data_IF_246001600783
#
_entry.id   IF_246001600783
#
_cell.length_a   1.000
_cell.length_b   1.000
_cell.length_c   1.000
_cell.angle_alpha   90.00
_cell.angle_beta   90.00
_cell.angle_gamma   90.00
#
_symmetry.space_group_name_H-M   'P 1'
#
loop_
_entity.id
_entity.type
_entity.pdbx_description
1 polymer ?
#
# COMPACT_ATOMS: atom_id res chain seq x y z
N UNK A 1 8.74 -25.92 67.00
CA UNK A 1 8.20 -25.97 65.67
C UNK A 1 6.96 -25.41 65.53
N UNK A 2 6.88 -24.27 64.44
CA UNK A 2 6.45 -24.22 63.27
C UNK A 2 6.93 -23.02 62.26
N UNK A 3 7.67 -24.00 61.74
CA UNK A 3 8.26 -22.90 59.88
C UNK A 3 7.23 -23.41 59.06
N UNK A 4 6.76 -24.78 59.01
CA UNK A 4 6.11 -25.15 57.65
C UNK A 4 4.84 -24.66 57.34
N UNK A 5 4.26 -24.05 58.31
CA UNK A 5 2.84 -23.39 57.70
C UNK A 5 2.69 -22.24 57.03
N UNK A 6 3.71 -21.36 57.55
CA UNK A 6 4.25 -19.97 56.99
C UNK A 6 4.76 -19.92 55.46
N UNK A 7 5.01 -20.68 54.88
CA UNK A 7 5.33 -21.20 53.87
C UNK A 7 4.24 -21.84 52.81
N UNK A 8 3.66 -22.53 53.41
CA UNK A 8 2.20 -23.22 52.80
C UNK A 8 1.16 -22.13 52.09
N UNK A 9 1.48 -20.87 53.61
CA UNK A 9 0.13 -19.67 53.34
C UNK A 9 1.14 -19.08 52.04
N UNK A 10 2.30 -18.57 51.82
CA UNK A 10 2.65 -17.82 50.97
C UNK A 10 2.73 -18.68 49.66
N UNK A 11 2.96 -19.63 49.50
CA UNK A 11 2.64 -20.51 48.38
C UNK A 11 1.21 -20.50 48.07
N UNK A 12 0.04 -20.69 48.61
CA UNK A 12 -0.88 -20.46 48.28
C UNK A 12 -2.09 -19.20 47.67
N UNK A 13 -1.02 -18.26 48.79
CA UNK A 13 -1.09 -16.87 47.81
C UNK A 13 -0.65 -16.10 46.44
N UNK A 14 0.52 -16.55 46.38
CA UNK A 14 0.88 -16.70 44.98
C UNK A 14 0.66 -17.62 43.59
N UNK A 15 -0.22 -18.15 43.79
CA UNK A 15 -1.05 -18.87 42.72
C UNK A 15 -2.15 -18.63 42.88
N UNK A 16 -2.95 -17.61 43.78
CA UNK A 16 -4.08 -17.02 43.40
C UNK A 16 -3.62 -15.64 42.70
N UNK A 17 -2.64 -15.02 42.99
CA UNK A 17 -2.13 -13.52 42.62
C UNK A 17 -2.01 -13.94 41.14
N UNK A 18 -1.35 -15.26 40.62
CA UNK A 18 -1.13 -15.78 39.08
C UNK A 18 -2.10 -15.84 38.63
N UNK A 19 -3.21 -16.81 38.75
CA UNK A 19 -4.29 -17.22 38.19
C UNK A 19 -5.54 -15.95 37.98
N UNK A 20 -5.15 -15.04 38.06
CA UNK A 20 -5.78 -13.37 37.28
C UNK A 20 -5.81 -13.23 36.25
N UNK A 21 -5.25 -13.69 35.61
CA UNK A 21 -5.07 -13.83 34.14
C UNK A 21 -6.32 -12.93 33.42
N UNK A 22 -6.19 -11.75 33.27
CA UNK A 22 -6.27 -10.17 33.25
C UNK A 22 -6.98 -10.57 31.69
N UNK A 23 -8.40 -11.24 31.59
CA UNK A 23 -9.30 -10.78 30.57
C UNK A 23 -9.44 -9.52 30.57
N UNK A 24 -8.35 -9.04 29.72
CA UNK A 24 -8.38 -7.89 28.91
C UNK A 24 -10.05 -8.24 27.97
N UNK A 25 -10.39 -7.56 28.20
CA UNK A 25 -11.83 -7.57 27.04
C UNK A 25 -11.41 -7.51 25.67
N UNK A 26 -11.25 -8.55 24.74
CA UNK A 26 -11.18 -9.07 23.64
C UNK A 26 -11.49 -7.76 22.92
N UNK A 27 -10.83 -6.90 22.08
CA UNK A 27 -11.08 -5.80 21.73
C UNK A 27 -12.23 -6.08 20.61
N UNK A 28 -13.12 -5.34 20.78
CA UNK A 28 -14.38 -5.37 19.61
C UNK A 28 -12.91 -4.60 18.10
N UNK A 29 -13.33 -5.96 17.49
CA UNK A 29 -12.85 -5.67 16.31
C UNK A 29 -13.96 -3.98 15.49
N UNK A 30 -13.14 -3.56 15.55
CA UNK A 30 -14.01 -1.80 14.97
C UNK A 30 -14.12 -2.17 13.45
N UNK A 31 -15.28 -2.67 13.66
CA UNK A 31 -15.43 -2.61 11.54
C UNK A 31 -14.93 -1.18 10.85
N UNK A 32 -14.08 -1.21 9.82
CA UNK A 32 -13.61 -0.11 9.16
C UNK A 32 -14.91 0.89 9.16
N UNK A 33 -14.15 2.38 9.39
CA UNK A 33 -15.13 2.91 8.51
C UNK A 33 -15.46 3.22 7.20
N UNK A 34 -16.28 2.95 6.08
CA UNK A 34 -16.38 2.54 4.99
C UNK A 34 -15.88 4.16 4.01
N UNK A 35 -15.65 3.87 2.97
CA UNK A 35 -14.82 5.34 2.67
C UNK A 35 -15.94 6.16 1.92
N UNK A 36 -15.70 7.40 2.29
CA UNK A 36 -16.57 8.28 2.74
C UNK A 36 -16.99 9.26 1.03
N UNK A 37 -18.04 9.18 0.88
CA UNK A 37 -18.41 9.59 -0.53
C UNK A 37 -17.61 9.98 -1.54
N UNK A 38 -17.29 11.48 -0.88
CA UNK A 38 -15.88 11.97 -1.77
C UNK A 38 -14.71 11.28 -1.99
N UNK A 39 -14.20 10.27 -1.19
CA UNK A 39 -13.23 9.72 -1.34
C UNK A 39 -13.27 8.76 -2.62
N UNK A 40 -14.60 8.00 -2.93
CA UNK A 40 -15.24 6.90 -3.30
C UNK A 40 -15.09 7.45 -5.32
N UNK A 41 -15.64 8.91 -5.18
CA UNK A 41 -15.27 9.32 -6.62
C UNK A 41 -13.94 9.75 -7.28
N UNK A 42 -12.91 9.43 -6.16
CA UNK A 42 -11.73 9.83 -6.84
C UNK A 42 -10.65 8.40 -6.82
N UNK A 43 -11.33 7.93 -6.36
CA UNK A 43 -10.30 6.47 -6.41
C UNK A 43 -11.54 4.78 -5.90
N UNK A 44 -11.27 4.08 -6.94
CA UNK A 44 -11.62 2.47 -5.99
C UNK A 44 -10.91 2.14 -4.84
N UNK A 45 -11.92 1.75 -3.97
CA UNK A 45 -11.14 1.42 -1.90
C UNK A 45 -11.92 -0.23 -2.37
N UNK A 46 -10.73 -1.11 -2.07
CA UNK A 46 -11.24 -2.72 -1.58
C UNK A 46 -10.65 -2.52 -0.37
N UNK A 47 -11.87 -3.67 0.16
CA UNK A 47 -11.65 -4.24 1.55
C UNK A 47 -10.74 -4.96 1.72
N UNK A 48 -9.26 -4.97 2.42
CA UNK A 48 -7.95 -5.61 2.29
C UNK A 48 -7.71 -5.97 3.84
N UNK A 49 -7.62 -7.36 4.17
CA UNK A 49 -7.28 -8.06 5.49
C UNK A 49 -5.76 -6.93 6.21
N UNK A 50 -5.63 -6.79 6.77
CA UNK A 50 -4.69 -6.31 8.14
C UNK A 50 -3.85 -8.48 8.64
N UNK A 51 -3.25 -8.18 8.18
CA UNK A 51 -2.48 -9.69 8.26
C UNK A 51 -1.12 -9.00 9.28
N UNK A 52 -1.30 -9.71 10.43
CA UNK A 52 0.05 -10.00 11.44
C UNK A 52 0.86 -11.45 11.29
N UNK A 53 2.13 -11.19 10.38
CA UNK A 53 2.85 -11.82 10.15
C UNK A 53 3.94 -12.84 11.45
N UNK A 54 3.48 -13.42 12.45
CA UNK A 54 3.69 -13.77 13.18
C UNK A 54 4.73 -15.08 13.28
N UNK A 55 5.90 -15.69 13.42
CA UNK A 55 6.51 -16.69 13.37
C UNK A 55 6.26 -18.24 13.26
N UNK A 56 4.26 -18.38 13.74
CA UNK A 56 3.34 -19.35 14.06
C UNK A 56 2.17 -19.14 13.03
N UNK A 57 2.41 -18.59 12.32
CA UNK A 57 1.52 -18.40 11.22
C UNK A 57 0.58 -17.01 10.84
N UNK A 58 -0.20 -16.90 9.64
CA UNK A 58 -0.54 -15.67 9.27
C UNK A 58 -1.96 -15.28 9.92
N UNK A 59 -1.97 -14.23 10.65
CA UNK A 59 -3.28 -13.66 11.91
C UNK A 59 -3.58 -12.43 11.61
N UNK A 60 -5.07 -12.82 10.70
CA UNK A 60 -5.58 -11.30 10.46
C UNK A 60 -6.48 -10.81 12.01
N UNK A 61 -5.71 -9.66 11.95
CA UNK A 61 -5.94 -8.53 12.67
C UNK A 61 -7.29 -8.01 12.67
N UNK A 62 -7.17 -7.20 11.91
CA UNK A 62 -8.49 -6.53 11.36
C UNK A 62 -8.58 -6.41 9.40
N UNK A 63 -9.84 -5.79 9.11
CA UNK A 63 -9.89 -5.20 8.07
C UNK A 63 -9.85 -3.91 7.73
N UNK A 64 -9.30 -3.16 6.55
CA UNK A 64 -9.48 -1.37 6.11
C UNK A 64 -9.41 -1.48 4.55
N UNK A 65 -10.21 -0.93 4.24
CA UNK A 65 -10.09 0.06 2.95
C UNK A 65 -8.87 0.33 2.57
N UNK A 66 -8.36 0.04 1.50
CA UNK A 66 -7.05 0.25 0.57
C UNK A 66 -7.52 0.83 -0.81
N UNK A 67 -6.93 2.00 -1.24
CA UNK A 67 -6.95 2.65 -2.32
C UNK A 67 -6.67 1.35 -3.36
N UNK A 68 -7.16 0.89 -4.19
CA UNK A 68 -6.87 -0.18 -5.11
C UNK A 68 -6.34 1.27 -6.29
N UNK A 69 -4.50 0.45 -6.59
CA UNK A 69 -3.93 0.79 -7.94
C UNK A 69 -4.37 0.96 -9.02
N UNK A 70 -4.70 1.85 -9.62
CA UNK A 70 -5.23 1.98 -11.14
C UNK A 70 -4.96 1.07 -12.32
N UNK A 71 -3.52 0.50 -12.10
CA UNK A 71 -3.13 -0.54 -12.76
C UNK A 71 -3.86 -1.99 -12.67
N UNK A 72 -4.45 -1.66 -11.73
CA UNK A 72 -4.96 -3.44 -11.65
C UNK A 72 -6.55 -3.08 -12.78
N UNK A 73 -7.55 -2.79 -12.58
CA UNK A 73 -8.30 -2.43 -13.48
C UNK A 73 -8.24 -1.62 -15.16
N UNK A 74 -6.91 -1.49 -15.37
CA UNK A 74 -6.24 -0.79 -16.88
C UNK A 74 -6.22 -2.44 -17.49
N UNK A 75 -6.94 -2.39 -18.70
CA UNK A 75 -7.08 -3.65 -20.04
C UNK A 75 -5.67 -3.58 -20.61
N UNK A 76 -5.29 -4.82 -21.46
CA UNK A 76 -4.15 -4.61 -21.78
C UNK A 76 -2.99 -4.98 -21.30
N UNK A 77 -2.66 -5.61 -19.81
CA UNK A 77 -1.78 -5.62 -19.09
C UNK A 77 -2.14 -7.21 -19.03
N UNK A 78 -0.59 -8.11 -19.00
CA UNK A 78 -0.74 -9.25 -19.30
C UNK A 78 -0.12 -9.66 -17.20
N UNK A 79 -0.61 -10.84 -17.18
CA UNK A 79 -0.44 -11.39 -15.59
C UNK A 79 0.65 -11.05 -15.25
N UNK A 80 2.06 -11.19 -15.84
CA UNK A 80 3.43 -10.93 -15.36
C UNK A 80 3.63 -9.43 -15.15
N UNK A 81 3.31 -8.49 -16.17
CA UNK A 81 3.07 -7.02 -16.18
C UNK A 81 2.45 -6.80 -14.91
N UNK A 82 1.12 -6.91 -14.48
CA UNK A 82 0.87 -7.17 -13.02
C UNK A 82 1.60 -7.57 -11.85
N UNK A 83 2.56 -8.87 -12.13
CA UNK A 83 3.20 -8.69 -10.85
C UNK A 83 4.44 -7.84 -10.96
N UNK A 84 5.07 -7.66 -11.89
CA UNK A 84 6.03 -6.55 -12.00
C UNK A 84 5.57 -4.85 -11.38
N UNK A 85 4.46 -4.54 -11.78
CA UNK A 85 3.72 -3.15 -10.97
C UNK A 85 3.57 -3.17 -9.45
N UNK A 86 2.81 -4.37 -9.64
CA UNK A 86 2.50 -5.05 -7.95
C UNK A 86 3.73 -4.61 -7.18
N UNK A 87 5.19 -5.14 -7.61
CA UNK A 87 6.44 -5.68 -7.16
C UNK A 87 6.90 -4.11 -6.96
N UNK A 88 6.98 -3.44 -8.03
CA UNK A 88 7.51 -1.78 -7.97
C UNK A 88 6.75 -0.98 -6.74
N UNK A 89 5.10 -1.18 -7.34
CA UNK A 89 4.30 -0.15 -6.09
C UNK A 89 4.47 -0.72 -4.67
N UNK A 90 4.68 -2.14 -4.11
CA UNK A 90 5.14 -2.43 -3.12
C UNK A 90 7.05 -1.87 -2.71
N UNK A 91 7.43 -2.35 -3.54
CA UNK A 91 8.53 -1.29 -3.12
C UNK A 91 9.06 0.07 -2.22
N UNK A 92 7.82 1.26 -3.70
CA UNK A 92 7.94 2.21 -3.48
C UNK A 92 6.75 2.45 -2.68
N UNK A 93 6.33 1.95 -1.72
CA UNK A 93 5.48 2.46 -0.77
C UNK A 93 6.44 1.72 0.55
N UNK A 94 7.05 0.72 0.45
CA UNK A 94 8.02 0.70 1.75
C UNK A 94 9.27 1.43 1.69
N UNK A 95 9.67 2.35 0.48
CA UNK A 95 10.66 3.37 0.40
C UNK A 95 9.79 4.76 1.21
N UNK A 96 8.76 4.78 0.86
CA UNK A 96 7.63 6.12 1.48
C UNK A 96 7.08 6.12 3.02
N UNK A 97 7.44 4.87 3.13
CA UNK A 97 7.06 4.17 4.80
C UNK A 97 7.85 5.56 5.58
N UNK A 98 7.30 6.64 6.40
CA UNK A 98 8.08 7.68 6.63
C UNK A 98 7.96 6.91 8.71
N UNK A 99 9.31 7.09 9.30
CA UNK A 99 9.72 6.59 10.48
C UNK A 99 8.81 6.65 11.51
N UNK A 100 7.77 7.86 11.32
CA UNK A 100 7.02 8.57 12.32
C UNK A 100 5.90 8.66 11.99
N UNK A 101 5.68 8.31 10.86
CA UNK A 101 4.09 9.29 10.54
C UNK A 101 2.82 8.35 10.93
N UNK A 102 2.69 7.26 11.69
CA UNK A 102 1.30 6.63 12.54
C UNK A 102 1.44 6.93 13.81
N UNK A 103 1.63 8.12 14.23
CA UNK A 103 1.87 8.78 15.32
C UNK A 103 0.30 8.45 16.17
N UNK A 104 -0.78 7.99 15.32
CA UNK A 104 -2.24 7.75 16.12
C UNK A 104 -1.70 6.17 15.42
N UNK A 105 -1.28 5.46 15.24
CA UNK A 105 -1.15 4.03 15.23
C UNK A 105 -0.13 3.29 16.17
N UNK A 106 0.72 4.10 16.61
CA UNK A 106 1.66 4.02 17.49
C UNK A 106 0.95 3.98 19.15
N UNK A 107 -0.38 2.85 18.98
CA UNK A 107 -0.34 2.45 20.30
C UNK A 107 0.53 1.58 21.00
N UNK A 108 1.09 1.71 22.13
CA UNK A 108 1.95 0.47 22.51
C UNK A 108 1.15 -0.55 23.04
N UNK A 109 0.91 -1.06 21.90
CA UNK A 109 0.73 -3.34 22.77
C UNK A 109 1.23 -3.87 22.08
N UNK A 110 2.50 -4.17 22.74
CA UNK A 110 3.19 -5.19 22.56
C UNK A 110 4.84 -5.32 22.42
N UNK A 111 5.52 -4.80 23.44
CA UNK A 111 6.61 -5.36 23.59
C UNK A 111 7.55 -5.14 22.21
N UNK A 112 7.71 -4.33 21.04
CA UNK A 112 8.63 -4.10 20.27
C UNK A 112 9.26 -2.71 20.67
N UNK A 113 10.03 -2.94 21.50
CA UNK A 113 11.06 -2.09 21.68
C UNK A 113 11.86 -1.15 20.76
N UNK A 114 12.83 -0.58 20.49
CA UNK A 114 14.13 -0.30 19.56
C UNK A 114 14.24 -1.05 18.39
N UNK A 115 13.88 -2.23 18.58
CA UNK A 115 13.68 -3.25 17.66
C UNK A 115 12.22 -3.17 16.31
N UNK A 116 11.49 -2.81 16.87
CA UNK A 116 10.31 -2.04 15.80
C UNK A 116 10.75 -0.99 14.96
N UNK A 117 11.47 -0.14 15.52
CA UNK A 117 11.85 0.80 14.42
C UNK A 117 12.85 0.83 13.72
N UNK A 118 13.59 -0.28 14.36
CA UNK A 118 15.07 -0.93 13.54
C UNK A 118 14.59 -1.54 11.85
N UNK A 119 13.58 -2.51 12.52
CA UNK A 119 13.27 -3.39 11.22
C UNK A 119 12.26 -2.40 10.37
N UNK A 120 11.61 -1.15 10.73
CA UNK A 120 11.19 -0.34 9.90
C UNK A 120 11.74 0.67 9.15
N UNK A 121 13.16 0.68 9.50
CA UNK A 121 14.12 1.24 9.09
C UNK A 121 14.66 0.84 8.14
N UNK A 122 15.01 -0.20 8.31
CA UNK A 122 15.48 -1.93 7.48
C UNK A 122 14.50 -1.84 6.07
N UNK A 123 13.41 -1.91 6.75
CA UNK A 123 12.22 -2.33 5.53
C UNK A 123 12.41 -1.02 4.40
N UNK A 124 12.28 0.44 4.94
CA UNK A 124 12.46 1.83 4.16
C UNK A 124 14.10 1.55 3.32
N UNK A 125 14.71 1.52 3.79
CA UNK A 125 16.00 1.50 3.21
C UNK A 125 16.48 0.15 2.29
N UNK A 126 16.06 -1.12 2.61
CA UNK A 126 15.48 -2.31 1.48
C UNK A 126 14.47 -1.78 0.10
N UNK A 127 13.77 -1.07 0.80
CA UNK A 127 12.63 -0.99 -0.07
C UNK A 127 12.74 0.15 -1.27
N UNK A 128 13.71 1.71 -0.80
CA UNK A 128 14.31 2.69 -1.57
C UNK A 128 15.68 1.83 -2.34
N UNK A 129 16.38 1.05 -1.52
CA UNK A 129 17.29 -0.05 -2.84
C UNK A 129 16.91 -0.79 -3.45
N UNK A 130 15.63 -1.00 -3.70
CA UNK A 130 14.83 -2.07 -4.54
C UNK A 130 14.40 -1.14 -5.74
N UNK A 131 13.50 0.01 -5.53
CA UNK A 131 12.43 1.00 -6.00
C UNK A 131 13.98 1.11 -6.83
N UNK A 132 14.95 1.85 -6.48
CA UNK A 132 15.99 2.77 -7.04
C UNK A 132 17.06 1.63 -8.12
N UNK A 133 17.19 0.59 -7.82
CA UNK A 133 17.44 -0.69 -8.84
C UNK A 133 17.00 -0.95 -9.62
N UNK A 134 15.50 -1.23 -9.46
CA UNK A 134 14.07 -1.23 -10.78
C UNK A 134 14.25 0.11 -11.34
N UNK A 135 14.06 1.60 -11.31
CA UNK A 135 14.67 2.37 -11.68
C UNK A 135 15.40 3.01 -12.48
N UNK A 136 16.60 2.69 -12.42
CA UNK A 136 17.86 2.56 -13.13
C UNK A 136 17.75 2.12 -14.50
N UNK A 137 17.16 0.30 -14.01
CA UNK A 137 16.63 -0.08 -15.37
C UNK A 137 15.83 0.12 -16.58
N UNK A 138 15.20 1.09 -16.17
CA UNK A 138 13.42 1.70 -16.73
C UNK A 138 14.34 2.82 -17.18
N UNK A 139 15.27 3.75 -16.93
CA UNK A 139 15.89 4.59 -17.30
C UNK A 139 15.21 5.38 -18.08
N UNK A 140 15.05 6.10 -19.26
CA UNK A 140 14.22 7.67 -19.52
C UNK A 140 12.49 7.44 -19.43
N UNK A 141 12.13 5.98 -19.45
CA UNK A 141 10.80 5.53 -19.18
C UNK A 141 10.11 5.43 -17.72
N UNK A 142 11.28 5.97 -16.59
CA UNK A 142 10.91 5.68 -14.92
C UNK A 142 9.81 7.21 -15.19
N UNK A 143 9.54 8.15 -15.56
CA UNK A 143 8.89 9.69 -15.30
C UNK A 143 7.33 8.78 -15.60
N UNK A 144 7.47 8.33 -16.90
CA UNK A 144 5.85 7.74 -17.31
C UNK A 144 5.03 6.47 -16.32
N UNK A 145 6.23 5.77 -16.34
CA UNK A 145 6.01 4.45 -14.96
C UNK A 145 5.87 4.93 -13.67
N UNK A 146 6.22 6.08 -13.33
CA UNK A 146 6.02 6.67 -11.86
C UNK A 146 4.89 6.98 -12.06
N UNK A 147 4.56 8.09 -12.76
CA UNK A 147 3.20 8.66 -12.75
C UNK A 147 2.04 8.18 -13.60
N UNK A 148 2.19 6.97 -13.57
CA UNK A 148 0.98 6.42 -14.04
C UNK A 148 0.83 4.97 -13.13
N UNK A 149 1.95 4.63 -12.72
CA UNK A 149 1.46 3.19 -11.21
C UNK A 149 1.55 3.39 -9.95
N UNK A 150 2.34 4.80 -10.00
CA UNK A 150 2.64 4.69 -8.74
C UNK A 150 1.70 6.62 -8.21
N UNK A 151 1.57 6.89 -8.67
CA UNK A 151 0.97 8.52 -8.82
C UNK A 151 -0.73 7.89 -9.20
N UNK A 152 -1.27 6.76 -10.25
CA UNK A 152 -2.44 6.52 -9.99
C UNK A 152 -3.13 8.12 -11.27
N UNK A 153 -2.17 8.51 -12.13
CA UNK A 153 -2.19 9.70 -13.21
C UNK A 153 -3.08 8.79 -14.24
N UNK A 154 -3.95 9.18 -14.97
CA UNK A 154 -4.62 8.83 -16.43
C UNK A 154 -3.32 8.68 -17.02
N UNK A 155 -3.53 8.46 -18.79
CA UNK A 155 -2.47 8.96 -19.46
C UNK A 155 -2.54 10.10 -20.17
N UNK A 156 -3.39 10.87 -19.56
CA UNK A 156 -4.11 12.27 -19.88
C UNK A 156 -3.74 13.16 -19.16
N UNK A 157 -3.91 12.65 -17.91
CA UNK A 157 -3.12 13.59 -17.02
C UNK A 157 -1.87 13.74 -16.54
N UNK A 158 -1.02 12.65 -17.02
CA UNK A 158 0.25 12.37 -17.46
C UNK A 158 0.64 12.85 -18.25
N UNK A 159 -0.07 13.24 -19.82
CA UNK A 159 0.43 14.10 -20.61
C UNK A 159 0.16 15.57 -20.80
N UNK A 160 -0.87 15.71 -19.71
CA UNK A 160 -1.40 17.64 -19.51
C UNK A 160 0.37 17.94 -18.31
N UNK A 161 0.44 17.10 -17.92
CA UNK A 161 1.76 17.19 -16.93
C UNK A 161 3.06 17.49 -17.58
N UNK A 162 3.30 16.67 -18.49
CA UNK A 162 4.63 17.08 -19.45
C UNK A 162 4.37 17.82 -20.64
N UNK A 163 3.14 17.42 -21.16
CA UNK A 163 3.08 18.69 -22.59
C UNK A 163 1.91 19.69 -22.16
N UNK A 164 1.55 20.14 -20.70
CA UNK A 164 0.70 20.68 -21.03
C UNK A 164 -0.65 20.66 -21.51
N UNK A 165 -1.59 21.44 -21.12
CA UNK A 165 -3.20 21.14 -21.21
C UNK A 165 -3.64 22.54 -22.01
N UNK A 166 -5.13 22.06 -22.55
CA UNK A 166 -5.78 23.27 -22.82
C UNK A 166 -6.89 23.06 -22.42
N UNK A 167 -7.59 24.69 -22.37
CA UNK A 167 -9.38 24.39 -22.28
C UNK A 167 -10.07 24.12 -23.23
N UNK A 168 -11.19 23.19 -22.92
CA UNK A 168 -12.04 22.96 -23.79
C UNK A 168 -12.93 22.59 -23.13
N UNK A 169 -14.48 23.73 -23.74
CA UNK A 169 -15.52 23.90 -23.88
C UNK A 169 -16.06 22.76 -23.97
N UNK A 170 -17.07 22.29 -22.90
CA UNK A 170 -17.80 20.91 -22.89
C UNK A 170 -19.06 21.11 -22.72
N UNK A 171 -19.75 20.48 -22.45
CA UNK A 171 -21.29 20.90 -22.77
C UNK A 171 -21.70 19.90 -22.11
N UNK A 172 -22.03 20.11 -20.57
CA UNK A 172 -22.46 18.96 -19.70
C UNK A 172 -24.31 18.76 -19.84
N UNK A 173 -24.10 18.28 -20.43
CA UNK A 173 -25.86 17.36 -20.85
C UNK A 173 -26.31 16.52 -19.50
N UNK A 174 -26.79 17.18 -18.68
CA UNK A 174 -27.12 17.06 -17.00
C UNK A 174 -28.06 15.63 -17.43
N UNK A 175 -27.65 14.70 -16.29
CA UNK A 175 -28.97 13.40 -16.60
C UNK A 175 -30.39 14.47 -16.34
N UNK A 176 -31.73 13.99 -16.94
CA UNK A 176 -32.77 14.43 -16.50
C UNK A 176 -33.05 15.75 -16.66
N UNK A 177 -34.05 16.33 -16.23
CA UNK A 177 -34.59 17.68 -16.59
C UNK A 177 -33.76 19.13 -16.75
N UNK A 178 -32.38 18.56 -16.51
CA UNK A 178 -31.20 19.93 -16.28
C UNK A 178 -30.62 20.52 -17.22
N UNK A 179 -30.94 21.65 -16.73
CA UNK A 179 -30.32 22.29 -18.44
C UNK A 179 -28.99 22.10 -19.07
N UNK A 180 -28.69 21.95 -20.34
CA UNK A 180 -27.21 21.78 -20.31
C UNK A 180 -26.41 23.34 -20.15
N UNK A 181 -25.19 22.73 -19.31
CA UNK A 181 -24.56 24.02 -19.21
C UNK A 181 -22.88 24.11 -19.54
N UNK A 182 -22.65 24.71 -19.70
CA UNK A 182 -21.07 24.93 -20.34
C UNK A 182 -19.80 24.70 -19.19
N UNK A 183 -19.06 23.67 -19.43
CA UNK A 183 -18.29 23.55 -18.05
C UNK A 183 -16.61 23.83 -18.93
N UNK A 184 -15.88 24.16 -18.36
CA UNK A 184 -14.78 24.74 -19.12
C UNK A 184 -13.96 23.01 -18.40
N UNK A 185 -13.43 22.33 -19.41
CA UNK A 185 -12.46 20.91 -19.02
C UNK A 185 -11.26 21.05 -19.69
N UNK A 186 -10.22 21.23 -18.45
CA UNK A 186 -8.78 20.98 -18.76
C UNK A 186 -8.69 19.03 -19.41
N UNK A 187 -7.92 19.47 -21.01
CA UNK A 187 -7.52 18.71 -21.74
C UNK A 187 -6.00 18.65 -22.17
N UNK A 188 -5.58 17.33 -22.49
CA UNK A 188 -4.17 17.21 -23.21
C UNK A 188 -4.06 18.13 -24.59
N UNK A 189 -2.95 19.04 -24.70
CA UNK A 189 -2.73 19.62 -26.01
C UNK A 189 -3.55 18.97 -27.41
N UNK A 190 -2.81 17.71 -27.26
CA UNK A 190 -2.83 16.79 -28.38
C UNK A 190 -3.62 15.79 -28.39
N UNK A 191 -4.45 15.16 -28.95
CA UNK A 191 -4.85 13.55 -28.34
C UNK A 191 -3.45 12.54 -29.13
N UNK A 192 -2.74 13.35 -29.71
CA UNK A 192 -0.98 12.38 -29.89
C UNK A 192 -0.39 12.23 -28.65
N UNK A 193 -0.41 12.84 -27.46
CA UNK A 193 0.27 13.25 -26.49
C UNK A 193 -0.23 12.10 -25.29
N UNK A 194 -1.12 11.61 -25.77
CA UNK A 194 -2.02 10.76 -24.88
C UNK A 194 -1.25 9.57 -25.19
N UNK A 195 -1.03 9.54 -26.83
CA UNK A 195 -1.08 8.30 -27.14
C UNK A 195 0.57 7.66 -26.75
N UNK A 196 1.46 9.03 -27.34
CA UNK A 196 2.79 8.51 -26.98
C UNK A 196 3.12 8.28 -25.00
N UNK A 197 2.64 9.05 -24.45
CA UNK A 197 2.57 8.27 -22.60
C UNK A 197 2.17 6.93 -22.86
N UNK A 198 0.96 6.67 -23.36
CA UNK A 198 0.13 5.14 -23.21
C UNK A 198 1.85 3.90 -23.80
N UNK A 199 2.18 4.42 -25.02
CA UNK A 199 3.25 3.75 -25.55
C UNK A 199 4.35 3.46 -24.97
N UNK A 200 5.04 4.54 -24.85
CA UNK A 200 6.21 4.76 -23.36
C UNK A 200 5.70 4.06 -22.03
N UNK A 201 4.30 3.82 -22.08
CA UNK A 201 4.01 3.21 -20.85
C UNK A 201 4.75 1.67 -20.90
N UNK A 202 3.53 1.20 -21.99
CA UNK A 202 3.41 -0.76 -22.57
C UNK A 202 5.06 -0.47 -23.04
N UNK A 203 6.00 0.27 -23.56
CA UNK A 203 6.98 -0.18 -23.28
C UNK A 203 7.84 -0.27 -22.11
N UNK A 204 7.69 -0.05 -21.04
CA UNK A 204 8.11 0.67 -19.80
C UNK A 204 7.82 -0.61 -18.94
N UNK A 205 6.26 -1.40 -19.37
CA UNK A 205 6.19 -2.54 -18.66
C UNK A 205 7.18 -3.56 -19.31
N UNK A 206 7.36 -3.62 -20.26
CA UNK A 206 8.23 -5.04 -20.51
C UNK A 206 9.43 -4.89 -20.32
N UNK A 207 10.22 -4.19 -20.18
CA UNK A 207 11.46 -3.33 -18.92
C UNK A 207 11.29 -3.88 -17.61
N UNK A 208 10.05 -3.32 -17.29
CA UNK A 208 9.86 -3.37 -15.72
C UNK A 208 9.97 -5.24 -15.07
N UNK A 209 9.12 -5.83 -16.22
CA UNK A 209 9.26 -7.59 -15.83
C UNK A 209 10.81 -8.02 -15.83
N UNK A 210 11.39 -7.27 -16.41
CA UNK A 210 13.08 -8.00 -16.35
C UNK A 210 13.97 -7.23 -15.09
N UNK A 211 13.30 -6.20 -15.11
CA UNK A 211 13.97 -5.29 -14.03
C UNK A 211 12.91 -5.97 -12.21
N UNK A 212 12.03 -6.12 -12.43
CA UNK A 212 11.46 -6.89 -11.51
C UNK A 212 11.58 -8.58 -10.86
N UNK A 213 12.17 -9.06 -11.74
CA UNK A 213 12.19 -10.45 -11.61
C UNK A 213 13.32 -10.81 -10.59
N UNK A 214 14.94 -9.82 -10.16
CA UNK A 214 15.38 -10.44 -9.15
C UNK A 214 14.87 -10.33 -7.87
N UNK A 215 13.98 -9.65 -7.62
CA UNK A 215 12.98 -9.11 -6.71
C UNK A 215 11.81 -9.78 -6.26
N UNK A 216 11.24 -10.56 -7.47
CA UNK A 216 10.18 -11.01 -7.63
C UNK A 216 10.00 -12.47 -6.98
N UNK A 217 11.66 -13.38 -7.03
CA UNK A 217 12.20 -14.48 -6.68
C UNK A 217 12.77 -14.13 -5.68
N UNK A 218 13.67 -13.55 -5.06
CA UNK A 218 13.90 -13.31 -3.36
C UNK A 218 12.25 -13.33 -2.51
N UNK A 219 11.50 -12.98 -2.95
CA UNK A 219 10.02 -13.37 -1.92
C UNK A 219 10.07 -14.45 -1.49
N UNK A 220 10.53 -15.55 -2.39
CA UNK A 220 10.41 -17.19 -2.09
C UNK A 220 11.04 -17.36 -1.53
N UNK A 221 12.22 -17.31 -1.22
CA UNK A 221 13.55 -17.87 -0.73
C UNK A 221 13.82 -17.13 1.22
N UNK A 222 13.31 -15.86 0.84
CA UNK A 222 12.61 -15.79 2.34
C UNK A 222 11.41 -16.03 3.40
N UNK A 223 10.87 -16.70 2.82
CA UNK A 223 9.79 -17.85 3.64
C UNK A 223 10.18 -18.87 3.96
N UNK A 224 11.31 -19.48 2.98
CA UNK A 224 12.17 -20.81 3.15
C UNK A 224 13.11 -21.11 4.20
N UNK A 225 13.71 -19.60 4.71
CA UNK A 225 14.81 -19.24 5.89
C UNK A 225 14.41 -18.40 7.07
N UNK A 226 13.24 -18.79 7.66
CA UNK A 226 13.32 -18.58 8.89
C UNK A 226 13.33 -19.92 9.86
N UNK A 227 13.84 -20.69 10.52
CA UNK A 227 14.28 -22.09 11.61
C UNK A 227 12.72 -21.76 12.33
#
# INVERSE_FOLDING_TARGET
>A
MPKSDTLAAIATQTKHRASRKDRTPRAMKADPFAPTPEQREHAVYVEQDIVDVKAKGRVTIGKAFRKQPRFETMEGIGTEQLKALRCYRAAFDASEMSETKCALDVRPRGAAGSHGAISAIESRAFGASTLRGIECQLGALVHTLRDVALMDLTFSEAAMKRFGSREVDWIDVGKGKRKPRSIVKLAPKSGTHRQIIRDEFFSGLRLLIDAAAPYLSRKAIRSDRQP
#
